data_IF_741837364848
#
_entry.id   IF_741837364848
#
_cell.length_a   1.000
_cell.length_b   1.000
_cell.length_c   1.000
_cell.angle_alpha   90.00
_cell.angle_beta   90.00
_cell.angle_gamma   90.00
#
_symmetry.space_group_name_H-M   'P 1'
#
loop_
_entity.id
_entity.type
_entity.pdbx_description
1 polymer ?
#
# COMPACT_ATOMS: atom_id res chain seq x y z
N UNK A 1 -27.38 37.06 20.09
CA UNK A 1 -26.56 36.36 18.63
C UNK A 1 -27.65 35.38 18.12
N UNK A 2 -28.61 35.89 17.25
CA UNK A 2 -29.60 34.99 16.50
C UNK A 2 -28.51 33.71 15.52
N UNK A 3 -28.57 32.56 16.21
CA UNK A 3 -28.54 31.89 14.92
C UNK A 3 -29.38 32.11 13.71
N UNK A 4 -28.51 32.44 12.80
CA UNK A 4 -29.07 32.09 11.46
C UNK A 4 -29.06 30.81 10.47
N UNK A 5 -30.46 30.11 10.70
CA UNK A 5 -31.10 28.58 10.27
C UNK A 5 -30.38 28.17 9.32
N UNK A 6 -30.34 28.93 8.41
CA UNK A 6 -29.86 28.90 7.01
C UNK A 6 -28.32 28.45 7.04
N UNK A 7 -27.68 29.10 7.78
CA UNK A 7 -26.28 28.82 7.60
C UNK A 7 -25.83 27.54 8.22
N UNK A 8 -26.57 26.86 9.29
CA UNK A 8 -26.50 25.63 9.98
C UNK A 8 -26.55 24.43 9.04
N UNK A 9 -27.73 24.68 7.78
CA UNK A 9 -28.69 24.02 6.95
C UNK A 9 -26.80 23.48 6.03
N UNK A 10 -26.45 25.23 5.51
CA UNK A 10 -25.68 24.84 4.61
C UNK A 10 -24.15 24.24 5.07
N UNK A 11 -24.20 24.72 6.30
CA UNK A 11 -22.97 23.56 6.90
C UNK A 11 -22.97 22.00 7.12
N UNK A 12 -24.24 21.67 7.27
CA UNK A 12 -24.32 20.21 7.34
C UNK A 12 -24.50 19.73 5.62
N UNK A 13 -24.80 20.38 4.79
CA UNK A 13 -24.84 19.73 3.46
C UNK A 13 -23.41 19.62 2.98
N UNK A 14 -21.96 20.65 3.55
CA UNK A 14 -21.22 20.01 3.34
C UNK A 14 -20.57 19.57 3.91
N UNK A 15 -20.98 18.92 5.22
CA UNK A 15 -20.39 18.07 5.86
C UNK A 15 -20.99 16.71 5.50
N UNK A 16 -22.02 16.60 5.84
CA UNK A 16 -22.51 15.76 4.56
C UNK A 16 -21.86 14.69 3.45
N UNK A 17 -21.31 15.72 2.26
CA UNK A 17 -20.87 15.33 1.21
C UNK A 17 -19.44 15.21 1.34
N UNK A 18 -18.94 15.92 2.33
CA UNK A 18 -16.97 15.69 2.69
C UNK A 18 -17.05 14.24 3.41
N UNK A 19 -18.24 14.12 4.37
CA UNK A 19 -18.26 12.23 4.96
C UNK A 19 -18.56 11.56 3.70
N UNK A 20 -19.21 11.54 3.09
CA UNK A 20 -20.07 10.43 1.98
C UNK A 20 -18.90 10.02 0.72
N UNK A 21 -18.02 11.30 0.28
CA UNK A 21 -17.44 11.58 -0.88
C UNK A 21 -16.05 10.83 -0.86
N UNK A 22 -15.68 9.82 -0.91
CA UNK A 22 -14.22 9.12 -1.36
C UNK A 22 -13.32 10.25 -1.59
N UNK A 23 -12.27 9.04 -0.89
CA UNK A 23 -10.70 10.37 -0.47
C UNK A 23 -10.02 10.49 -2.49
N UNK A 24 -10.05 8.85 -2.75
CA UNK A 24 -9.81 9.01 -4.71
C UNK A 24 -11.03 9.68 -5.55
N UNK A 25 -10.36 10.05 -6.06
CA UNK A 25 -11.12 11.41 -7.28
C UNK A 25 -11.61 9.86 -8.31
N UNK A 26 -12.84 10.09 -8.11
CA UNK A 26 -13.65 9.10 -9.50
C UNK A 26 -13.35 9.63 -10.80
N UNK A 27 -13.73 8.98 -11.82
CA UNK A 27 -13.35 9.41 -13.44
C UNK A 27 -13.68 10.49 -14.07
N UNK A 28 -15.50 10.97 -12.82
CA UNK A 28 -16.18 11.64 -13.04
C UNK A 28 -15.77 13.36 -12.71
N UNK A 29 -15.80 13.07 -11.57
CA UNK A 29 -15.09 14.43 -10.64
C UNK A 29 -13.97 14.95 -11.54
N UNK A 30 -12.71 13.74 -12.01
CA UNK A 30 -11.44 14.45 -12.96
C UNK A 30 -12.23 15.10 -13.81
N UNK A 31 -13.08 14.78 -14.50
CA UNK A 31 -13.59 15.35 -15.93
C UNK A 31 -14.19 17.02 -14.96
N UNK A 32 -15.14 16.76 -14.35
CA UNK A 32 -15.61 17.74 -13.46
C UNK A 32 -14.36 18.73 -13.59
N UNK A 33 -13.56 19.03 -12.61
CA UNK A 33 -12.35 19.35 -12.71
C UNK A 33 -11.81 19.99 -13.68
N UNK A 34 -11.54 19.43 -14.48
CA UNK A 34 -11.18 19.86 -16.28
C UNK A 34 -11.88 20.95 -16.95
N UNK A 35 -13.55 20.52 -17.03
CA UNK A 35 -14.41 21.19 -17.46
C UNK A 35 -14.07 22.56 -16.94
N UNK A 36 -14.49 22.79 -15.48
CA UNK A 36 -14.84 24.13 -14.71
C UNK A 36 -13.28 24.48 -15.27
N UNK A 37 -11.67 23.64 -15.26
CA UNK A 37 -11.01 24.54 -15.14
C UNK A 37 -10.52 25.24 -16.18
N UNK A 38 -11.26 24.62 -17.27
CA UNK A 38 -11.51 24.82 -18.88
C UNK A 38 -12.24 26.17 -19.46
N UNK A 39 -13.59 25.99 -18.10
CA UNK A 39 -14.64 27.10 -18.95
C UNK A 39 -13.95 28.45 -18.03
N UNK A 40 -13.32 28.47 -16.85
CA UNK A 40 -12.82 29.63 -15.85
C UNK A 40 -11.57 30.18 -16.63
N UNK A 41 -10.90 29.41 -17.49
CA UNK A 41 -9.65 29.77 -18.10
C UNK A 41 -9.95 30.29 -19.81
N UNK A 42 -11.16 29.94 -20.25
CA UNK A 42 -11.82 30.92 -21.45
C UNK A 42 -12.32 32.23 -21.24
N UNK A 43 -12.88 32.40 -19.43
CA UNK A 43 -13.63 33.52 -19.51
C UNK A 43 -12.17 34.40 -18.74
N UNK A 44 -11.16 33.97 -18.92
CA UNK A 44 -9.90 35.44 -18.52
C UNK A 44 -9.90 35.05 -17.00
N UNK A 45 -10.20 34.09 -16.35
CA UNK A 45 -10.08 34.84 -15.05
C UNK A 45 -8.89 34.29 -14.17
N UNK A 46 -8.70 35.03 -13.35
CA UNK A 46 -7.33 34.86 -12.43
C UNK A 46 -7.46 33.78 -11.30
N UNK A 47 -6.48 33.08 -10.65
CA UNK A 47 -6.33 32.31 -10.05
C UNK A 47 -7.10 30.49 -10.10
N UNK A 48 -7.57 30.61 -11.05
CA UNK A 48 -8.48 29.35 -11.46
C UNK A 48 -8.55 28.17 -10.60
N UNK A 49 -7.22 27.86 -10.59
CA UNK A 49 -6.89 25.83 -9.52
C UNK A 49 -7.57 26.72 -7.78
N UNK A 50 -7.15 27.96 -7.50
CA UNK A 50 -7.95 28.50 -6.23
C UNK A 50 -9.35 28.54 -6.46
N UNK A 51 -9.88 28.83 -7.67
CA UNK A 51 -11.55 28.99 -7.43
C UNK A 51 -11.82 27.25 -7.66
N UNK A 52 -11.77 26.68 -8.52
CA UNK A 52 -12.05 25.06 -9.08
C UNK A 52 -12.42 24.51 -6.50
N UNK A 53 -10.53 24.56 -6.90
CA UNK A 53 -10.73 24.15 -5.51
C UNK A 53 -11.49 24.04 -4.97
N UNK A 54 -12.15 25.43 -4.07
CA UNK A 54 -12.77 25.76 -3.20
C UNK A 54 -14.00 25.30 -4.12
N UNK A 55 -14.89 25.54 -5.21
CA UNK A 55 -16.08 25.42 -5.33
C UNK A 55 -15.98 23.78 -5.31
N UNK A 56 -15.30 23.17 -5.86
CA UNK A 56 -15.40 21.36 -5.51
C UNK A 56 -14.46 20.51 -4.41
N UNK A 57 -14.30 21.58 -3.02
CA UNK A 57 -14.03 21.23 -1.90
C UNK A 57 -12.66 20.25 -2.67
N UNK A 58 -11.92 20.25 -3.24
CA UNK A 58 -10.22 19.66 -3.38
C UNK A 58 -9.57 20.39 -3.22
N UNK A 59 -8.23 20.46 -2.79
CA UNK A 59 -7.06 20.72 -2.66
C UNK A 59 -6.63 21.67 -4.27
N UNK A 60 -5.72 22.19 -4.15
CA UNK A 60 -5.54 23.33 -5.31
C UNK A 60 -4.64 22.62 -5.92
N UNK A 61 -3.42 21.34 -5.02
CA UNK A 61 -2.54 20.71 -6.21
C UNK A 61 -3.31 19.41 -6.25
N UNK A 62 -4.21 18.83 -6.40
CA UNK A 62 -5.15 17.94 -6.86
C UNK A 62 -5.81 18.26 -8.34
N UNK A 63 -6.58 19.87 -8.46
CA UNK A 63 -6.85 20.48 -9.33
C UNK A 63 -5.67 20.92 -10.29
N UNK A 64 -4.52 21.16 -9.84
CA UNK A 64 -3.42 21.38 -10.81
C UNK A 64 -2.58 19.88 -11.22
N UNK A 65 -2.48 18.94 -10.69
CA UNK A 65 -2.39 17.65 -10.97
C UNK A 65 -3.20 17.37 -12.22
N UNK A 66 -4.31 17.08 -12.11
CA UNK A 66 -5.61 16.93 -12.82
C UNK A 66 -5.49 17.47 -13.97
N UNK A 67 -5.24 18.90 -14.18
CA UNK A 67 -4.87 19.63 -15.31
C UNK A 67 -3.46 18.98 -16.15
N UNK A 68 -2.39 19.02 -15.13
CA UNK A 68 -1.22 18.59 -15.72
C UNK A 68 -1.42 16.98 -16.44
N UNK A 69 -1.63 16.32 -15.88
CA UNK A 69 -1.78 14.87 -16.46
C UNK A 69 -2.53 14.88 -17.60
N UNK A 70 -3.55 15.81 -17.75
CA UNK A 70 -4.73 15.74 -18.82
C UNK A 70 -3.78 16.74 -19.90
N UNK A 71 -3.30 17.69 -19.56
CA UNK A 71 -2.38 18.25 -20.49
C UNK A 71 -1.47 17.28 -21.43
N UNK A 72 -0.53 16.32 -20.39
CA UNK A 72 0.81 15.59 -20.78
C UNK A 72 0.48 14.45 -21.63
N UNK A 73 -1.06 13.69 -21.37
CA UNK A 73 -1.04 12.43 -21.69
C UNK A 73 -2.76 12.21 -22.46
N UNK A 74 -3.41 13.86 -22.65
CA UNK A 74 -4.48 13.98 -23.17
C UNK A 74 -5.68 12.58 -23.12
N UNK A 75 -5.26 12.07 -22.04
CA UNK A 75 -6.50 10.95 -21.19
C UNK A 75 -6.71 11.43 -19.49
N UNK A 76 -7.55 10.76 -19.01
CA UNK A 76 -8.13 10.72 -17.82
C UNK A 76 -7.78 9.05 -17.17
N UNK A 77 -6.93 9.38 -16.37
CA UNK A 77 -6.59 8.20 -15.66
C UNK A 77 -7.21 8.10 -14.30
N UNK A 78 -8.26 7.24 -14.20
CA UNK A 78 -8.84 7.32 -12.34
C UNK A 78 -7.63 6.17 -11.24
N UNK A 79 -7.34 6.85 -10.59
CA UNK A 79 -6.48 6.83 -9.61
C UNK A 79 -7.31 5.83 -9.01
N UNK A 80 -7.30 4.38 -8.69
CA UNK A 80 -8.01 2.90 -8.14
C UNK A 80 -6.64 3.41 -6.78
N UNK A 81 -8.02 3.86 -5.48
CA UNK A 81 -7.75 3.77 -4.37
C UNK A 81 -6.20 2.70 -3.83
N UNK A 82 -5.57 3.45 -3.60
CA UNK A 82 -4.27 2.30 -2.94
C UNK A 82 -5.23 1.12 -1.76
N UNK A 83 -5.87 0.40 -2.10
CA UNK A 83 -6.49 -0.67 -1.63
C UNK A 83 -4.89 -1.20 -1.50
N UNK A 84 -4.68 -2.00 -0.38
CA UNK A 84 -2.97 -2.87 -0.57
C UNK A 84 -3.61 -4.53 -0.82
N UNK A 85 -3.94 -4.08 -2.40
CA UNK A 85 -4.06 -5.31 -3.45
C UNK A 85 -3.00 -5.85 -4.25
N UNK A 86 -1.86 -5.06 -4.18
CA UNK A 86 -0.52 -5.33 -5.03
C UNK A 86 -0.04 -6.52 -4.43
N UNK A 87 0.16 -7.70 -3.84
CA UNK A 87 0.80 -8.48 -3.66
C UNK A 87 2.45 -8.19 -4.17
N UNK A 88 3.10 -7.57 -3.53
CA UNK A 88 4.72 -6.98 -4.01
C UNK A 88 4.68 -8.70 -4.04
N UNK A 89 5.81 -8.80 -5.23
CA UNK A 89 6.52 -10.00 -6.10
C UNK A 89 7.78 -10.46 -4.53
N UNK A 90 8.32 -9.08 -4.12
CA UNK A 90 8.98 -9.20 -3.02
C UNK A 90 8.64 -9.50 -1.97
N UNK A 91 7.64 -9.47 -1.44
CA UNK A 91 6.95 -9.99 -0.15
C UNK A 91 7.20 -11.19 -0.01
N UNK A 92 7.79 -11.75 1.43
CA UNK A 92 7.55 -12.49 1.30
C UNK A 92 6.21 -13.07 2.06
N UNK A 93 5.50 -14.56 1.29
CA UNK A 93 4.34 -15.14 1.95
C UNK A 93 4.09 -15.12 3.39
N UNK A 94 3.37 -14.52 4.27
CA UNK A 94 3.46 -15.18 5.35
C UNK A 94 1.80 -15.57 5.59
N UNK A 95 1.84 -16.75 4.78
CA UNK A 95 0.30 -17.37 4.73
C UNK A 95 0.43 -18.12 6.03
N UNK A 96 -0.16 -18.90 6.57
CA UNK A 96 -0.41 -19.85 7.77
C UNK A 96 0.39 -20.76 7.52
N UNK A 97 -0.08 -21.34 5.82
CA UNK A 97 0.63 -22.51 5.69
C UNK A 97 1.82 -22.28 5.36
N UNK A 98 2.97 -21.38 5.44
CA UNK A 98 4.00 -21.32 5.35
C UNK A 98 4.68 -21.26 6.74
N UNK A 99 3.46 -20.55 7.59
CA UNK A 99 4.71 -20.59 9.26
C UNK A 99 4.54 -21.86 9.57
N UNK A 100 3.35 -23.07 9.26
CA UNK A 100 3.44 -24.41 9.48
C UNK A 100 4.31 -25.22 8.94
N UNK A 101 4.76 -24.65 7.91
CA UNK A 101 5.59 -25.73 7.47
C UNK A 101 6.92 -25.51 8.05
N UNK A 102 7.30 -24.37 8.47
CA UNK A 102 8.52 -23.97 8.93
C UNK A 102 8.47 -24.09 10.77
N UNK A 103 7.71 -24.28 11.29
CA UNK A 103 7.62 -24.66 12.32
C UNK A 103 7.74 -26.51 12.56
N UNK A 104 7.07 -27.02 11.50
CA UNK A 104 7.41 -28.21 11.19
C UNK A 104 8.97 -28.68 10.91
N UNK A 105 9.29 -28.24 10.13
CA UNK A 105 10.68 -28.10 9.45
C UNK A 105 11.91 -27.88 11.03
N UNK A 106 11.59 -27.05 11.59
CA UNK A 106 12.61 -26.51 12.99
C UNK A 106 11.61 -27.48 14.20
N UNK A 107 11.03 -28.27 14.17
CA UNK A 107 10.35 -28.92 15.06
C UNK A 107 11.35 -30.53 15.07
N UNK A 108 10.80 -30.83 13.61
CA UNK A 108 11.65 -31.83 13.31
C UNK A 108 13.27 -32.32 13.22
N UNK A 109 14.15 -31.16 13.07
CA UNK A 109 15.19 -31.04 13.49
C UNK A 109 15.51 -31.38 14.62
N UNK A 110 14.89 -30.17 15.78
CA UNK A 110 15.15 -30.20 16.92
C UNK A 110 14.57 -31.64 17.38
N UNK A 111 14.12 -32.50 17.16
CA UNK A 111 13.54 -34.27 17.04
C UNK A 111 14.90 -35.26 17.28
N UNK A 112 15.42 -34.31 15.90
CA UNK A 112 16.63 -35.02 15.56
C UNK A 112 17.84 -34.50 16.36
N UNK A 113 18.04 -33.80 17.09
CA UNK A 113 19.39 -32.92 17.64
C UNK A 113 19.81 -32.30 16.77
N UNK A 114 19.45 -31.95 15.64
CA UNK A 114 20.31 -30.79 14.47
C UNK A 114 19.58 -29.28 14.71
N UNK A 115 21.02 -28.61 14.75
CA UNK A 115 20.59 -26.85 14.60
C UNK A 115 20.02 -26.58 13.18
N UNK A 116 19.02 -25.67 13.36
CA UNK A 116 18.75 -25.02 12.50
C UNK A 116 19.31 -23.55 12.40
N UNK A 117 19.73 -23.43 11.56
CA UNK A 117 20.22 -21.88 10.82
C UNK A 117 18.84 -21.41 9.53
N UNK A 118 19.49 -19.90 9.29
CA UNK A 118 18.37 -19.33 8.02
C UNK A 118 18.52 -19.89 6.93
N UNK A 119 19.87 -20.33 6.71
CA UNK A 119 20.26 -20.99 5.52
C UNK A 119 19.43 -22.62 5.04
N UNK A 120 19.20 -23.36 6.01
CA UNK A 120 18.36 -24.40 6.42
C UNK A 120 17.26 -23.87 5.80
N UNK A 121 16.97 -23.42 6.47
CA UNK A 121 15.22 -22.63 6.51
C UNK A 121 14.57 -21.98 4.98
N UNK A 122 15.77 -21.41 4.41
CA UNK A 122 15.99 -20.81 2.56
C UNK A 122 15.85 -22.19 2.02
N UNK A 123 16.52 -23.05 2.36
CA UNK A 123 16.53 -24.55 1.76
C UNK A 123 15.33 -25.32 1.67
N UNK A 124 14.93 -25.17 2.71
CA UNK A 124 13.51 -25.64 2.89
C UNK A 124 12.74 -25.04 2.28
N UNK A 125 12.35 -23.50 2.19
CA UNK A 125 11.55 -23.15 1.51
C UNK A 125 11.43 -23.44 0.16
N UNK A 126 12.69 -23.20 -0.67
CA UNK A 126 13.08 -23.28 -2.09
C UNK A 126 12.62 -24.78 -2.35
N UNK A 127 12.60 -26.01 -1.82
CA UNK A 127 12.59 -27.42 -2.02
C UNK A 127 11.00 -27.25 -2.13
N UNK A 128 10.35 -26.59 -1.00
CA UNK A 128 8.20 -26.34 -1.04
C UNK A 128 8.09 -25.47 -2.27
N UNK A 129 8.69 -24.85 -2.63
CA UNK A 129 8.61 -24.17 -4.25
C UNK A 129 7.95 -22.52 -3.84
N UNK A 130 7.90 -22.09 -2.51
CA UNK A 130 7.82 -20.85 -1.61
C UNK A 130 8.63 -19.81 -1.95
N UNK A 131 9.62 -20.01 -2.31
CA UNK A 131 11.00 -19.06 -2.29
C UNK A 131 11.66 -19.92 -3.38
N UNK A 132 12.05 -18.36 -4.81
CA UNK A 132 12.53 -18.74 -5.69
C UNK A 132 13.80 -17.54 -5.07
N UNK A 133 15.22 -18.26 -5.01
CA UNK A 133 16.59 -18.11 -4.93
C UNK A 133 17.43 -18.13 -6.16
N UNK A 134 17.96 -17.17 -7.10
CA UNK A 134 19.25 -17.07 -7.72
C UNK A 134 20.68 -17.33 -6.91
N UNK A 135 20.45 -18.60 -6.44
CA UNK A 135 22.29 -19.31 -5.93
C UNK A 135 23.32 -18.54 -6.81
N UNK A 136 23.34 -18.20 -7.82
CA UNK A 136 24.33 -17.97 -8.84
C UNK A 136 24.65 -16.39 -8.48
N UNK A 137 23.62 -15.60 -7.80
CA UNK A 137 23.85 -14.37 -7.52
C UNK A 137 23.83 -14.38 -5.80
N UNK A 138 24.74 -14.11 -5.42
CA UNK A 138 25.22 -13.56 -3.53
C UNK A 138 24.17 -12.51 -3.40
N UNK A 139 24.00 -11.35 -4.24
CA UNK A 139 22.94 -10.52 -4.21
C UNK A 139 21.78 -11.08 -4.03
N UNK A 140 20.82 -12.07 -4.63
CA UNK A 140 19.85 -12.47 -4.44
C UNK A 140 19.70 -13.70 -3.00
N UNK A 141 20.67 -14.09 -2.95
CA UNK A 141 21.09 -14.83 -2.13
C UNK A 141 20.87 -13.94 -0.29
N UNK A 142 21.65 -13.23 -0.12
CA UNK A 142 21.51 -12.30 1.06
C UNK A 142 20.18 -11.53 1.12
N UNK A 143 19.37 -10.73 -0.21
CA UNK A 143 18.35 -10.41 0.05
C UNK A 143 17.74 -11.59 0.45
N UNK A 144 17.15 -13.00 0.14
CA UNK A 144 16.37 -13.87 1.06
C UNK A 144 16.66 -14.17 2.24
N UNK A 145 17.88 -14.16 2.88
CA UNK A 145 18.18 -14.44 4.13
C UNK A 145 17.85 -13.60 4.75
N UNK A 146 18.14 -11.89 4.69
CA UNK A 146 17.06 -10.96 5.05
C UNK A 146 16.02 -10.74 5.30
N UNK A 147 15.04 -11.64 4.08
CA UNK A 147 13.62 -11.36 3.93
C UNK A 147 13.27 -12.28 4.97
N UNK A 148 13.85 -13.80 5.43
CA UNK A 148 13.48 -14.45 5.96
C UNK A 148 13.79 -14.68 7.44
N UNK A 149 15.25 -13.66 7.43
CA UNK A 149 15.19 -13.25 9.53
C UNK A 149 13.94 -12.50 9.90
N UNK A 150 13.48 -11.67 8.41
CA UNK A 150 12.37 -10.51 8.97
C UNK A 150 10.83 -10.87 9.02
N UNK A 151 10.74 -12.43 8.64
CA UNK A 151 10.16 -13.11 8.60
C UNK A 151 9.66 -13.88 9.73
N UNK A 152 11.07 -14.53 10.50
CA UNK A 152 11.16 -15.43 11.78
C UNK A 152 10.61 -14.66 12.54
N UNK A 153 11.29 -13.10 12.67
CA UNK A 153 10.66 -12.42 13.95
C UNK A 153 9.31 -11.77 13.84
N UNK A 154 8.74 -12.49 12.68
CA UNK A 154 6.87 -12.03 12.85
C UNK A 154 6.55 -13.56 13.28
N UNK A 155 7.50 -14.63 13.67
CA UNK A 155 6.67 -15.74 14.72
C UNK A 155 7.06 -15.92 16.03
N UNK A 156 5.97 -16.07 16.80
CA UNK A 156 6.33 -15.63 18.46
C UNK A 156 6.52 -17.08 18.59
N UNK A 157 6.81 -18.01 18.18
CA UNK A 157 7.17 -19.55 18.38
C UNK A 157 8.98 -19.95 18.72
N UNK A 158 9.31 -19.49 17.37
CA UNK A 158 10.46 -18.85 17.15
C UNK A 158 11.62 -17.90 17.77
N UNK A 159 12.95 -18.36 18.54
CA UNK A 159 13.76 -17.82 19.14
C UNK A 159 15.23 -18.13 18.27
N UNK A 160 16.17 -17.02 17.78
CA UNK A 160 17.01 -17.34 17.50
C UNK A 160 18.27 -16.67 19.27
N UNK A 161 19.17 -17.53 19.00
CA UNK A 161 20.08 -17.09 20.17
C UNK A 161 21.36 -18.12 19.59
N UNK A 162 22.83 -17.13 19.21
CA UNK A 162 23.38 -17.07 19.00
C UNK A 162 23.13 -17.54 17.22
N UNK A 163 22.31 -17.18 16.29
CA UNK A 163 22.21 -17.21 15.23
C UNK A 163 21.27 -18.63 14.96
N UNK A 164 21.24 -19.95 15.89
CA UNK A 164 20.17 -20.93 15.65
C UNK A 164 18.85 -20.87 15.90
N UNK A 165 18.18 -21.28 15.85
CA UNK A 165 16.62 -21.19 15.76
C UNK A 165 16.35 -22.56 16.30
N UNK A 166 15.51 -22.45 17.32
CA UNK A 166 14.39 -23.21 18.13
C UNK A 166 13.22 -22.53 18.84
N UNK A 167 12.70 -23.54 18.86
CA UNK A 167 11.02 -23.52 19.02
C UNK A 167 11.13 -22.88 20.45
N UNK A 168 10.32 -21.95 21.20
CA UNK A 168 10.05 -21.42 22.37
C UNK A 168 8.95 -22.47 22.95
N UNK A 169 9.23 -23.30 23.65
CA UNK A 169 8.18 -23.76 24.41
C UNK A 169 7.40 -22.64 25.63
#
# INVERSE_FOLDING_TARGET
MEENPKAEAVHAVIAFVKRERPRALTKEERLDILMLCAQLKLAGEKYVSVKVAKLLGRSKSVVQSVWAEFTATKGVSVQTAAGNRSNHATRFPRTPAVINLVIEFVRQRQGLGLTTEVTDIMQCLVENRVLQVDHRDSKSVQASLRAISRFLRTINNIKATEGKLSLIN
#
